data_IF_874557272261
#
_entry.id   IF_874557272261
#
_cell.length_a   1.000
_cell.length_b   1.000
_cell.length_c   1.000
_cell.angle_alpha   90.00
_cell.angle_beta   90.00
_cell.angle_gamma   90.00
#
_symmetry.space_group_name_H-M   'P 1'
#
loop_
_entity.id
_entity.type
_entity.pdbx_description
1 polymer ?
#
# COMPACT_ATOMS: atom_id res chain seq x y z
N UNK A 1 -9.07 18.58 -1.45
CA UNK A 1 -9.04 17.37 -2.41
C UNK A 1 -9.21 15.72 -1.48
N UNK A 2 -10.70 15.72 -1.12
CA UNK A 2 -11.16 14.63 -0.65
C UNK A 2 -10.53 13.37 -0.73
N UNK A 3 -10.33 12.99 0.44
CA UNK A 3 -9.03 11.40 -0.13
C UNK A 3 -10.55 10.47 -0.94
N UNK A 4 -10.35 9.46 -1.68
CA UNK A 4 -11.12 8.62 -2.71
C UNK A 4 -11.01 7.61 -1.68
N UNK A 5 -10.10 7.88 -0.76
CA UNK A 5 -10.31 6.47 0.39
C UNK A 5 -11.61 7.07 1.44
N UNK A 6 -11.57 8.30 1.70
CA UNK A 6 -12.63 8.69 2.83
C UNK A 6 -13.95 8.48 2.39
N UNK A 7 -13.95 8.50 0.64
CA UNK A 7 -14.91 8.22 -0.09
C UNK A 7 -15.58 6.49 0.19
N UNK A 8 -14.49 6.05 0.12
CA UNK A 8 -14.71 4.50 -0.09
C UNK A 8 -15.10 3.94 1.21
N UNK A 9 -14.74 4.54 2.07
CA UNK A 9 -14.67 4.17 3.58
C UNK A 9 -16.32 4.54 4.02
N UNK A 10 -17.16 5.37 3.78
CA UNK A 10 -18.74 5.29 3.91
C UNK A 10 -18.63 5.53 5.59
N UNK A 11 -20.24 5.09 5.98
CA UNK A 11 -20.47 5.27 7.21
C UNK A 11 -19.78 4.11 7.73
N UNK A 12 -19.13 2.54 7.34
CA UNK A 12 -19.46 1.72 7.96
C UNK A 12 -17.84 1.50 7.65
N UNK A 13 -16.59 1.97 9.21
CA UNK A 13 -15.10 2.64 8.70
C UNK A 13 -14.96 0.40 8.96
N UNK A 14 -13.99 0.31 8.17
CA UNK A 14 -13.43 -1.05 8.28
C UNK A 14 -12.31 -1.07 9.60
N UNK A 15 -12.47 -2.40 9.45
CA UNK A 15 -12.02 -3.28 11.03
C UNK A 15 -10.68 -3.70 10.98
N UNK A 16 -10.41 -4.22 9.62
CA UNK A 16 -8.71 -4.24 10.10
C UNK A 16 -8.80 -3.67 7.97
N UNK A 17 -7.37 -3.84 7.75
CA UNK A 17 -6.77 -3.86 6.50
C UNK A 17 -6.90 -4.40 5.58
N UNK A 18 -7.51 -5.97 5.15
CA UNK A 18 -8.40 -6.74 4.36
C UNK A 18 -9.74 -6.19 3.82
N UNK A 19 -10.37 -5.54 4.49
CA UNK A 19 -11.60 -5.17 4.32
C UNK A 19 -11.29 -3.67 3.80
N UNK A 20 -10.29 -3.18 3.97
CA UNK A 20 -10.00 -1.72 3.50
C UNK A 20 -9.57 -2.08 1.73
N UNK A 21 -8.38 -3.35 2.06
CA UNK A 21 -8.30 -3.54 0.40
C UNK A 21 -9.75 -4.08 -0.38
N UNK A 22 -10.33 -5.40 0.24
CA UNK A 22 -11.67 -5.45 -0.18
C UNK A 22 -12.25 -4.80 -1.00
N UNK A 23 -12.74 -3.46 -0.37
CA UNK A 23 -13.28 -2.44 -1.02
C UNK A 23 -12.43 -1.71 -2.28
N UNK A 24 -11.09 -1.14 -2.15
CA UNK A 24 -10.23 -0.91 -2.96
C UNK A 24 -10.36 -1.97 -4.54
N UNK A 25 -10.19 -3.19 -4.05
CA UNK A 25 -10.03 -3.86 -5.01
C UNK A 25 -11.21 -4.93 -4.82
N UNK A 26 -12.81 -4.27 -5.21
CA UNK A 26 -14.06 -4.47 -4.69
C UNK A 26 -14.20 -5.65 -6.07
N UNK A 27 -14.13 -5.13 -7.39
CA UNK A 27 -14.16 -6.03 -8.92
C UNK A 27 -13.04 -7.29 -8.58
N UNK A 28 -11.94 -7.14 -8.21
CA UNK A 28 -11.09 -8.67 -8.42
C UNK A 28 -10.74 -8.61 -6.87
N UNK A 29 -11.19 -9.21 -5.77
CA UNK A 29 -10.58 -9.78 -4.73
C UNK A 29 -9.67 -10.69 -4.12
N UNK A 30 -10.20 -11.34 -5.50
CA UNK A 30 -8.24 -12.11 -5.63
C UNK A 30 -7.05 -11.73 -5.30
N UNK A 31 -6.71 -10.51 -5.63
CA UNK A 31 -5.82 -9.83 -5.54
C UNK A 31 -5.78 -8.54 -4.10
N UNK A 32 -6.46 -8.99 -3.53
CA UNK A 32 -6.07 -8.71 -2.03
C UNK A 32 -4.97 -8.83 -1.37
N UNK A 33 -4.64 -10.71 -1.17
CA UNK A 33 -3.94 -10.77 -0.51
C UNK A 33 -2.64 -10.24 -1.04
N UNK A 34 -2.21 -10.31 -2.46
CA UNK A 34 -0.60 -9.81 -2.90
C UNK A 34 -0.91 -8.34 -2.74
N UNK A 35 -2.06 -7.86 -2.70
CA UNK A 35 -1.62 -6.44 -2.61
C UNK A 35 -1.38 -5.96 -1.17
N UNK A 36 -1.87 -6.96 -0.20
CA UNK A 36 -1.16 -6.76 1.15
C UNK A 36 -0.09 -7.19 0.89
N UNK A 37 0.59 -8.34 1.12
CA UNK A 37 2.01 -8.60 0.77
C UNK A 37 3.13 -7.55 -0.01
N UNK A 38 2.49 -6.45 -0.79
CA UNK A 38 2.82 -5.57 -1.37
C UNK A 38 3.15 -4.85 -1.12
N UNK A 39 1.96 -3.42 0.37
CA UNK A 39 1.97 -3.21 1.48
C UNK A 39 3.11 -3.18 2.60
N UNK A 40 2.81 -4.89 2.95
CA UNK A 40 3.72 -4.96 3.89
C UNK A 40 5.44 -5.03 3.41
N UNK A 41 5.44 -5.23 2.19
CA UNK A 41 6.70 -5.20 1.66
C UNK A 41 7.25 -3.73 1.56
N UNK A 42 6.60 -3.10 1.29
CA UNK A 42 7.52 -1.44 1.30
C UNK A 42 7.22 -0.82 2.65
N UNK A 43 6.17 -1.27 3.47
CA UNK A 43 6.62 -1.12 5.20
C UNK A 43 7.59 -1.35 5.66
N UNK A 44 8.24 -2.76 5.11
CA UNK A 44 9.22 -3.43 5.93
C UNK A 44 10.72 -2.41 5.46
N UNK A 45 10.65 -2.40 3.92
CA UNK A 45 11.41 -1.65 3.40
C UNK A 45 11.89 -0.01 3.59
N UNK A 46 10.91 0.70 4.18
CA UNK A 46 10.82 1.99 4.51
C UNK A 46 10.98 1.98 6.21
N UNK A 47 11.17 0.88 6.66
CA UNK A 47 11.92 0.55 8.07
C UNK A 47 13.36 0.35 8.43
N UNK A 48 13.86 -0.30 6.60
CA UNK A 48 15.60 -0.22 7.01
C UNK A 48 15.49 0.84 6.34
N UNK A 49 17.58 1.10 6.33
CA UNK A 49 18.16 2.20 5.79
C UNK A 49 18.64 2.09 3.55
N UNK A 50 17.48 1.31 3.54
CA UNK A 50 17.34 0.56 1.97
C UNK A 50 15.85 0.17 1.57
N UNK A 51 15.21 2.04 1.17
CA UNK A 51 14.10 1.59 0.90
C UNK A 51 13.78 0.99 -0.32
N UNK A 52 12.66 0.95 -0.55
CA UNK A 52 12.14 -0.04 -2.09
C UNK A 52 11.44 1.50 -3.17
N UNK A 53 12.73 0.78 -4.30
CA UNK A 53 12.42 1.72 -5.25
C UNK A 53 12.16 1.08 -6.33
N UNK A 54 11.74 2.34 -7.19
CA UNK A 54 10.27 2.34 -8.46
C UNK A 54 10.99 0.71 -9.35
N UNK A 55 12.43 1.23 -9.41
CA UNK A 55 13.18 -0.34 -10.53
C UNK A 55 12.96 -1.72 -9.65
N UNK A 56 12.78 -1.93 -8.37
CA UNK A 56 12.60 -3.36 -8.03
C UNK A 56 11.58 -3.71 -8.30
N UNK A 57 10.71 -3.39 -9.02
CA UNK A 57 9.76 -4.10 -9.19
C UNK A 57 9.88 -5.42 -10.17
N UNK A 58 10.76 -5.14 -10.93
CA UNK A 58 10.80 -6.39 -11.64
C UNK A 58 11.27 -7.66 -10.22
N UNK A 59 12.42 -7.41 -9.08
CA UNK A 59 12.80 -8.37 -8.15
C UNK A 59 11.76 -8.87 -7.82
N UNK A 60 10.81 -7.71 -7.35
CA UNK A 60 9.05 -8.51 -6.33
C UNK A 60 8.67 -9.34 -7.21
N UNK A 61 8.46 -8.65 -8.63
CA UNK A 61 7.76 -9.79 -9.46
C UNK A 61 8.15 -11.18 -9.69
N UNK A 62 9.20 -11.29 -9.39
CA UNK A 62 10.04 -12.45 -9.77
C UNK A 62 9.58 -13.11 -8.37
N UNK A 63 10.24 -12.76 -7.71
CA UNK A 63 9.97 -13.43 -6.04
C UNK A 63 8.28 -14.08 -5.53
N UNK A 64 7.83 -12.82 -6.07
CA UNK A 64 6.56 -13.66 -5.78
C UNK A 64 5.79 -14.14 -6.55
N UNK A 65 6.05 -14.15 -7.84
CA UNK A 65 5.76 -15.07 -8.76
C UNK A 65 4.36 -14.19 -9.54
N UNK A 66 4.30 -13.16 -9.31
CA UNK A 66 3.07 -12.17 -10.07
C UNK A 66 3.41 -11.71 -11.40
N UNK A 67 2.68 -11.40 -12.72
CA UNK A 67 2.93 -10.77 -13.77
C UNK A 67 2.96 -9.07 -13.38
N UNK A 68 4.04 -9.06 -14.01
CA UNK A 68 4.34 -7.09 -14.28
C UNK A 68 2.96 -6.51 -14.61
N UNK A 69 1.53 -7.05 -15.26
CA UNK A 69 0.29 -6.54 -15.38
C UNK A 69 -0.33 -6.73 -14.05
N UNK A 70 -0.59 -7.41 -13.20
CA UNK A 70 -0.84 -7.54 -12.12
C UNK A 70 -0.07 -6.52 -11.08
N UNK A 71 1.22 -6.54 -10.82
CA UNK A 71 1.98 -5.72 -10.05
C UNK A 71 1.18 -4.14 -10.49
N UNK A 72 1.85 -3.37 -11.53
CA UNK A 72 1.18 -2.16 -12.07
C UNK A 72 -0.56 -1.74 -11.25
N UNK A 73 -0.95 -2.85 -11.66
CA UNK A 73 -1.96 -2.93 -11.37
C UNK A 73 -2.58 -2.29 -10.03
N UNK A 74 -2.27 -3.28 -9.45
CA UNK A 74 -2.23 -3.20 -7.69
C UNK A 74 -1.64 -1.94 -7.57
N UNK A 75 -0.13 -1.44 -7.61
CA UNK A 75 0.78 -0.42 -7.46
C UNK A 75 -0.52 1.13 -8.05
N UNK A 76 -1.36 0.84 -8.84
CA UNK A 76 -1.81 2.11 -9.57
C UNK A 76 -3.07 2.23 -8.71
N UNK A 77 -3.79 0.99 -8.28
CA UNK A 77 -4.86 1.19 -7.41
C UNK A 77 -4.48 1.29 -6.02
N UNK A 78 -3.67 0.74 -5.28
CA UNK A 78 -3.06 1.28 -3.70
C UNK A 78 -2.65 2.95 -3.94
N UNK A 79 -2.23 3.41 -5.34
CA UNK A 79 -1.51 4.96 -5.32
C UNK A 79 -2.90 5.75 -5.78
N UNK A 80 -3.59 5.60 -6.34
CA UNK A 80 -4.68 6.02 -6.32
C UNK A 80 -5.83 6.28 -5.26
N UNK A 81 -5.81 5.13 -4.56
CA UNK A 81 -6.46 5.13 -3.18
C UNK A 81 -5.70 5.95 -2.37
N UNK A 82 -4.38 6.28 -2.37
CA UNK A 82 -3.50 7.15 -1.48
C UNK A 82 -3.13 6.36 0.00
N UNK A 83 -2.73 4.81 -0.28
CA UNK A 83 -1.92 4.38 0.65
C UNK A 83 -0.10 4.49 0.31
N UNK A 84 0.10 4.40 -0.92
CA UNK A 84 1.14 4.44 -1.50
C UNK A 84 1.81 5.40 -2.27
N UNK A 85 2.54 6.52 -1.81
CA UNK A 85 3.52 7.28 -2.54
C UNK A 85 4.37 7.28 -3.27
N UNK A 86 4.91 8.35 -4.00
CA UNK A 86 6.35 8.34 -4.75
C UNK A 86 7.17 9.48 -4.20
N UNK A 87 8.34 9.07 -3.61
CA UNK A 87 8.98 10.53 -3.05
C UNK A 87 10.42 10.05 -4.09
N UNK A 88 11.59 11.23 -4.26
CA UNK A 88 12.47 11.04 -4.50
C UNK A 88 13.82 10.92 -3.38
N UNK A 89 14.38 10.24 -3.63
CA UNK A 89 15.87 10.14 -2.43
C UNK A 89 16.52 10.86 -2.76
N UNK A 90 17.51 11.72 -2.32
CA UNK A 90 18.31 12.51 -3.31
C UNK A 90 19.60 11.97 -2.46
N UNK A 91 19.83 10.80 -1.37
CA UNK A 91 20.99 10.12 -1.38
C UNK A 91 21.15 9.01 -2.43
N UNK A 92 20.47 8.21 -2.83
CA UNK A 92 20.08 6.86 -3.31
C UNK A 92 20.30 7.55 -4.90
N UNK A 93 19.77 8.88 -5.21
CA UNK A 93 19.29 9.36 -6.65
C UNK A 93 18.20 8.66 -7.13
N UNK A 94 17.47 7.96 -6.13
CA UNK A 94 16.04 7.05 -6.73
C UNK A 94 14.69 7.57 -6.00
N UNK A 95 14.15 7.17 -7.44
CA UNK A 95 12.51 7.29 -6.81
C UNK A 95 12.07 6.01 -5.84
N UNK A 96 11.56 6.20 -4.33
CA UNK A 96 11.04 5.73 -4.19
C UNK A 96 9.80 5.37 -3.55
N UNK A 97 9.06 4.29 -3.32
CA UNK A 97 8.06 3.77 -2.96
C UNK A 97 7.68 3.90 -1.32
N UNK A 98 6.42 4.63 -0.57
CA UNK A 98 6.36 4.70 0.82
C UNK A 98 4.65 4.60 1.04
N UNK A 99 4.44 4.60 1.97
CA UNK A 99 3.13 4.74 2.64
C UNK A 99 2.92 5.80 3.13
N UNK A 100 1.85 6.51 2.56
CA UNK A 100 1.15 7.94 2.76
C UNK A 100 1.54 8.41 4.29
N UNK A 101 1.58 9.77 4.85
CA UNK A 101 1.13 10.23 5.71
C UNK A 101 -0.42 10.06 6.10
N UNK A 102 -1.15 10.33 5.01
CA UNK A 102 -2.54 10.28 4.58
C UNK A 102 -2.67 8.73 5.30
N UNK A 103 -2.17 7.66 4.61
CA UNK A 103 -2.44 6.51 5.11
C UNK A 103 -2.32 6.05 6.23
N UNK A 104 -1.20 6.54 7.07
CA UNK A 104 -0.99 6.19 8.25
C UNK A 104 -1.78 7.33 9.15
N UNK A 105 -1.98 8.56 8.50
CA UNK A 105 -3.21 9.13 10.16
C UNK A 105 -4.57 8.56 9.51
N UNK A 106 -4.71 8.11 8.49
CA UNK A 106 -6.44 7.09 8.63
C UNK A 106 -6.76 5.81 9.40
N UNK A 107 -5.12 4.75 9.18
CA UNK A 107 -4.99 4.08 10.03
C UNK A 107 -4.85 4.63 11.55
N UNK A 108 -4.02 5.62 11.93
CA UNK A 108 -3.83 5.69 13.20
C UNK A 108 -5.48 6.50 13.96
N UNK A 109 -6.31 6.84 13.02
CA UNK A 109 -7.56 7.98 13.91
C UNK A 109 -8.61 6.76 13.86
N UNK A 110 -8.18 5.27 13.76
CA UNK A 110 -8.95 4.26 13.76
C UNK A 110 -8.06 3.15 15.10
N UNK A 111 -7.43 3.89 15.58
CA UNK A 111 -6.99 3.55 16.57
C UNK A 111 -6.60 2.05 16.62
N UNK A 112 -7.21 1.07 16.74
CA UNK A 112 -7.39 -0.20 16.78
C UNK A 112 -6.61 -0.78 15.34
N UNK A 113 -6.89 0.00 14.41
CA UNK A 113 -6.37 -0.52 12.76
C UNK A 113 -4.92 -0.42 12.60
N UNK A 114 -4.69 0.95 13.35
CA UNK A 114 -2.90 0.87 12.98
C UNK A 114 -2.13 -0.31 13.75
N UNK A 115 -2.87 0.01 15.38
CA UNK A 115 -2.06 -0.97 16.25
C UNK A 115 -2.29 -2.52 16.04
N UNK A 116 -2.91 -3.05 15.40
CA UNK A 116 -3.26 -4.49 14.57
C UNK A 116 -2.33 -4.52 13.26
N UNK A 117 -2.15 -3.23 12.58
CA UNK A 117 -1.61 -3.52 11.19
C UNK A 117 -0.35 -3.83 11.60
N UNK A 118 0.39 -3.02 12.72
CA UNK A 118 1.86 -3.09 13.13
C UNK A 118 2.51 -4.30 13.87
N UNK A 119 1.26 -4.73 14.36
CA UNK A 119 1.26 -6.17 15.36
C UNK A 119 1.47 -7.37 14.60
N UNK A 120 0.54 -7.12 13.67
CA UNK A 120 0.34 -8.77 12.59
C UNK A 120 2.10 -8.51 11.75
#
# INVERSE_FOLDING_TARGET
MNSDIEAILGNTAPVNINQLLETIFWKKKELVPEAKKLLDHIKEWNRTGNPYTVDEWKRYCAKNSISQSSYHNMLKRLKNAGMVGKRYNSYQKKHELHLTEKFSELMRGKAGLWERYIRE
#
